data_IF_462897554661
#
_entry.id   IF_462897554661
#
_cell.length_a   1.000
_cell.length_b   1.000
_cell.length_c   1.000
_cell.angle_alpha   90.00
_cell.angle_beta   90.00
_cell.angle_gamma   90.00
#
_symmetry.space_group_name_H-M   'P 1'
#
loop_
_entity.id
_entity.type
_entity.pdbx_description
1 polymer ?
#
# COMPACT_ATOMS: atom_id res chain seq x y z
N UNK A 1 21.08 -3.22 -21.26
CA UNK A 1 19.73 -3.29 -20.52
C UNK A 1 19.19 -4.24 -21.39
N UNK A 2 18.56 -5.75 -21.10
CA UNK A 2 17.90 -6.78 -22.12
C UNK A 2 16.47 -5.50 -21.55
N UNK A 3 16.03 -5.19 -23.26
CA UNK A 3 14.61 -4.62 -23.28
C UNK A 3 13.83 -5.23 -23.27
N UNK A 4 12.75 -5.30 -22.46
CA UNK A 4 11.50 -5.96 -21.94
C UNK A 4 10.67 -6.00 -23.26
N UNK A 5 10.60 -6.18 -24.99
CA UNK A 5 9.32 -5.62 -25.81
C UNK A 5 8.13 -6.15 -24.99
N UNK A 6 7.23 -5.27 -25.47
CA UNK A 6 5.67 -5.77 -25.10
C UNK A 6 5.21 -6.47 -26.21
N UNK A 7 5.01 -7.83 -25.97
CA UNK A 7 4.08 -8.97 -27.11
C UNK A 7 2.64 -8.41 -26.90
N UNK A 8 2.06 -8.34 -27.89
CA UNK A 8 0.39 -7.89 -27.54
C UNK A 8 -0.12 -9.37 -27.02
N UNK A 9 -0.50 -8.57 -25.73
CA UNK A 9 -0.72 -9.83 -24.64
C UNK A 9 -2.25 -10.45 -24.77
N UNK A 10 -2.59 -11.21 -25.72
CA UNK A 10 -3.97 -11.93 -25.92
C UNK A 10 -4.29 -13.24 -25.02
N UNK A 11 -3.53 -13.46 -23.97
CA UNK A 11 -3.29 -14.46 -23.04
C UNK A 11 -4.04 -14.16 -21.84
N UNK A 12 -4.58 -14.95 -21.04
CA UNK A 12 -4.76 -14.50 -19.40
C UNK A 12 -3.74 -14.59 -18.61
N UNK A 13 -3.84 -13.81 -17.82
CA UNK A 13 -2.84 -13.43 -17.02
C UNK A 13 -1.90 -14.52 -16.11
N UNK A 14 -1.45 -15.52 -16.01
CA UNK A 14 -1.14 -16.25 -15.48
C UNK A 14 -0.01 -16.28 -14.34
N UNK A 15 -0.25 -15.50 -13.01
CA UNK A 15 0.49 -16.00 -11.99
C UNK A 15 1.13 -16.74 -11.03
N UNK A 16 1.11 -17.87 -11.34
CA UNK A 16 1.38 -19.22 -11.17
C UNK A 16 3.05 -19.08 -11.58
N UNK A 17 3.73 -18.81 -12.24
CA UNK A 17 5.26 -18.83 -12.89
C UNK A 17 5.70 -18.25 -12.05
N UNK A 18 5.01 -16.47 -11.54
CA UNK A 18 5.62 -15.55 -10.98
C UNK A 18 5.93 -16.23 -9.38
N UNK A 19 4.63 -17.03 -9.16
CA UNK A 19 4.87 -17.50 -7.76
C UNK A 19 5.81 -18.83 -7.38
N UNK A 20 5.97 -19.41 -8.24
CA UNK A 20 7.24 -20.37 -8.39
C UNK A 20 7.91 -19.57 -8.07
N UNK A 21 8.73 -18.92 -9.18
CA UNK A 21 9.92 -17.78 -9.07
C UNK A 21 10.41 -17.37 -7.90
N UNK A 22 9.21 -16.38 -7.26
CA UNK A 22 9.12 -15.61 -5.67
C UNK A 22 9.44 -16.60 -4.88
N UNK A 23 8.78 -17.62 -4.90
CA UNK A 23 9.11 -18.95 -3.44
C UNK A 23 10.50 -19.48 -3.51
N UNK A 24 11.06 -20.28 -4.91
CA UNK A 24 12.63 -20.10 -5.15
C UNK A 24 13.27 -18.96 -4.44
N UNK A 25 13.22 -18.29 -5.36
CA UNK A 25 14.00 -16.96 -4.50
C UNK A 25 14.11 -16.49 -2.96
N UNK A 26 12.47 -16.66 -2.37
CA UNK A 26 12.36 -16.52 -1.03
C UNK A 26 12.86 -17.44 -0.34
N UNK A 27 13.09 -18.77 -0.58
CA UNK A 27 13.78 -19.96 0.28
C UNK A 27 15.45 -19.38 -0.49
N UNK A 28 16.37 -18.91 -1.22
CA UNK A 28 17.11 -18.17 -0.87
C UNK A 28 17.56 -17.07 -0.22
N UNK A 29 16.59 -16.36 -0.50
CA UNK A 29 17.12 -14.95 0.46
C UNK A 29 16.71 -15.29 2.02
N UNK A 30 15.86 -16.25 2.44
CA UNK A 30 15.54 -16.54 3.81
C UNK A 30 17.02 -17.37 4.45
N UNK A 31 17.56 -18.29 3.08
CA UNK A 31 18.49 -18.72 4.02
C UNK A 31 20.26 -18.03 4.10
N UNK A 32 20.10 -16.57 3.71
CA UNK A 32 21.05 -15.38 3.77
C UNK A 32 19.98 -14.72 5.16
N UNK A 33 19.54 -14.72 5.78
CA UNK A 33 18.99 -14.17 7.00
C UNK A 33 17.68 -12.82 6.10
N UNK A 34 17.08 -12.66 5.17
CA UNK A 34 16.51 -11.59 4.48
C UNK A 34 14.87 -12.58 3.65
N UNK A 35 14.08 -11.31 3.59
CA UNK A 35 12.92 -11.46 3.51
C UNK A 35 12.96 -11.23 2.07
N UNK A 36 11.91 -12.06 0.93
CA UNK A 36 11.46 -11.44 -0.12
C UNK A 36 9.97 -10.74 -0.69
N UNK A 37 10.43 -9.78 -1.04
CA UNK A 37 8.81 -8.96 -1.23
C UNK A 37 8.44 -8.91 -2.56
N UNK A 38 7.26 -9.01 -2.97
CA UNK A 38 7.61 -8.84 -4.96
C UNK A 38 6.26 -7.47 -4.58
N UNK A 39 6.28 -6.45 -5.64
CA UNK A 39 5.35 -5.59 -5.95
C UNK A 39 4.77 -5.59 -7.23
N UNK A 40 3.16 -6.18 -7.40
CA UNK A 40 2.91 -6.31 -8.83
C UNK A 40 1.98 -5.25 -8.80
N UNK A 41 2.58 -4.46 -10.01
CA UNK A 41 1.84 -3.16 -10.37
C UNK A 41 0.53 -3.90 -12.12
N UNK A 42 -0.48 -4.15 -11.56
CA UNK A 42 -1.66 -4.94 -12.31
C UNK A 42 -2.38 -4.05 -12.94
N UNK A 43 -2.18 -3.50 -14.47
CA UNK A 43 -2.67 -2.40 -15.18
C UNK A 43 -3.55 -3.03 -16.07
N UNK A 44 -4.31 -4.29 -16.03
CA UNK A 44 -5.32 -4.89 -17.33
C UNK A 44 -6.92 -5.11 -16.11
N UNK A 45 -7.90 -4.49 -16.46
CA UNK A 45 -9.30 -4.14 -15.93
C UNK A 45 -10.29 -5.05 -16.40
N UNK A 46 -10.05 -5.66 -17.73
CA UNK A 46 -11.35 -6.70 -18.28
C UNK A 46 -10.73 -7.93 -18.52
N UNK A 47 -9.61 -8.28 -17.44
CA UNK A 47 -9.38 -9.84 -17.23
C UNK A 47 -8.82 -9.96 -15.74
N UNK A 48 -9.47 -10.92 -15.39
CA UNK A 48 -9.18 -11.72 -14.03
C UNK A 48 -7.72 -12.58 -14.30
N UNK A 49 -6.52 -12.24 -13.26
CA UNK A 49 -5.45 -13.23 -12.90
C UNK A 49 -5.60 -14.10 -12.15
N UNK A 50 -5.11 -15.34 -12.96
CA UNK A 50 -5.30 -16.65 -12.53
C UNK A 50 -3.97 -16.87 -12.32
N UNK A 51 -4.08 -18.12 -10.61
CA UNK A 51 -2.86 -18.80 -10.11
C UNK A 51 -3.72 -20.20 -9.76
N UNK A 52 -2.55 -21.00 -9.86
CA UNK A 52 -2.74 -22.80 -9.43
C UNK A 52 -2.12 -22.72 -8.30
N UNK A 53 -2.13 -22.21 -6.82
CA UNK A 53 -1.17 -22.16 -5.90
C UNK A 53 -1.46 -23.04 -4.88
N UNK A 54 -0.84 -23.60 -4.22
CA UNK A 54 -1.20 -24.24 -2.84
C UNK A 54 -1.77 -23.76 -1.67
N UNK A 55 -3.05 -24.04 -1.38
CA UNK A 55 -3.28 -23.52 0.17
C UNK A 55 -2.12 -23.49 1.27
N UNK A 56 -1.84 -22.45 1.62
CA UNK A 56 -0.62 -22.46 2.73
C UNK A 56 1.09 -22.00 2.15
N UNK A 57 0.94 -22.05 1.37
CA UNK A 57 2.42 -21.05 1.03
C UNK A 57 2.66 -20.10 1.12
N UNK A 58 2.74 -19.53 2.17
CA UNK A 58 2.99 -17.58 2.68
C UNK A 58 4.63 -17.81 2.64
N UNK A 59 5.60 -17.75 1.70
CA UNK A 59 6.80 -17.61 2.28
C UNK A 59 7.22 -16.49 1.67
N UNK A 60 6.65 -15.63 0.85
CA UNK A 60 7.14 -14.01 0.43
C UNK A 60 5.58 -13.22 0.84
N UNK A 61 6.14 -12.04 0.99
CA UNK A 61 4.86 -11.12 1.23
C UNK A 61 4.80 -10.31 -0.58
N UNK A 62 3.44 -9.98 -0.55
CA UNK A 62 3.13 -9.79 -1.68
C UNK A 62 2.30 -8.26 -1.82
N UNK A 63 2.56 -7.26 -2.49
CA UNK A 63 1.86 -6.02 -2.82
C UNK A 63 1.10 -5.93 -3.71
N UNK A 64 0.23 -5.53 -4.17
CA UNK A 64 -0.30 -4.81 -5.35
C UNK A 64 -0.53 -3.44 -5.61
N UNK A 65 -0.43 -3.01 -7.08
CA UNK A 65 -0.99 -1.53 -7.15
C UNK A 65 -1.94 -2.11 -8.51
N UNK A 66 -3.03 -1.70 -8.14
CA UNK A 66 -3.91 -1.86 -9.22
C UNK A 66 -4.30 -0.67 -10.15
N UNK A 67 -4.11 -0.67 -10.92
CA UNK A 67 -4.22 0.50 -11.91
C UNK A 67 -5.27 0.21 -13.65
N UNK A 68 -6.74 0.85 -13.26
CA UNK A 68 -7.55 0.78 -14.62
C UNK A 68 -7.37 1.98 -14.59
N UNK A 69 -8.82 1.83 -15.82
CA UNK A 69 -9.64 2.61 -16.31
C UNK A 69 -11.38 2.96 -15.42
N UNK A 70 -11.96 3.59 -15.63
CA UNK A 70 -13.24 3.91 -14.92
C UNK A 70 -14.11 2.21 -15.84
N UNK A 71 -14.65 1.72 -14.85
CA UNK A 71 -15.59 0.83 -15.21
C UNK A 71 -16.49 1.20 -16.87
N UNK A 72 -16.30 0.25 -17.28
CA UNK A 72 -17.08 0.16 -18.54
C UNK A 72 -17.59 -0.98 -19.27
N UNK A 73 -18.79 -1.33 -20.60
CA UNK A 73 -18.50 -2.25 -20.85
C UNK A 73 -17.87 -3.07 -21.03
N UNK A 74 -16.93 -2.80 -21.76
CA UNK A 74 -15.54 -3.94 -22.16
C UNK A 74 -14.55 -4.20 -20.66
N UNK A 75 -14.88 -3.92 -19.55
CA UNK A 75 -13.97 -4.16 -18.33
C UNK A 75 -14.74 -4.82 -16.84
N UNK A 76 -14.19 -5.28 -15.88
CA UNK A 76 -14.58 -5.61 -14.93
C UNK A 76 -13.84 -5.50 -13.60
N UNK A 77 -13.09 -3.89 -13.40
CA UNK A 77 -12.81 -3.86 -12.55
C UNK A 77 -12.75 -4.10 -10.89
N UNK A 78 -13.72 -4.09 -10.41
CA UNK A 78 -14.38 -4.94 -9.48
C UNK A 78 -13.65 -6.03 -9.15
N UNK A 79 -14.32 -6.93 -10.02
CA UNK A 79 -13.81 -8.54 -10.58
C UNK A 79 -12.25 -8.78 -9.96
N UNK A 80 -11.71 -7.67 -11.00
CA UNK A 80 -10.44 -7.68 -10.90
C UNK A 80 -9.34 -7.60 -9.77
N UNK A 81 -10.23 -6.59 -8.81
CA UNK A 81 -9.99 -6.45 -7.38
C UNK A 81 -9.97 -7.31 -6.59
N UNK A 82 -11.25 -7.57 -6.46
CA UNK A 82 -11.52 -9.05 -5.74
C UNK A 82 -10.89 -9.96 -5.73
N UNK A 83 -10.37 -10.62 -7.35
CA UNK A 83 -9.28 -11.38 -7.59
C UNK A 83 -7.89 -11.24 -7.22
N UNK A 84 -7.65 -10.30 -6.78
CA UNK A 84 -6.05 -9.33 -6.51
C UNK A 84 -6.01 -9.30 -4.86
N UNK A 85 -6.88 -8.84 -4.28
CA UNK A 85 -7.80 -9.35 -3.08
C UNK A 85 -7.49 -10.89 -2.16
N UNK A 86 -7.85 -11.60 -2.99
CA UNK A 86 -7.80 -13.11 -2.54
C UNK A 86 -6.51 -13.66 -2.88
N UNK A 87 -6.05 -13.07 -3.67
CA UNK A 87 -4.56 -13.53 -4.50
C UNK A 87 -3.64 -13.12 -3.32
N UNK A 88 -3.53 -12.31 -3.29
CA UNK A 88 -2.70 -11.65 -1.67
C UNK A 88 -3.24 -12.22 -0.72
N UNK A 89 -4.29 -12.48 -0.08
CA UNK A 89 -4.82 -13.21 1.17
C UNK A 89 -4.06 -14.86 1.09
N UNK A 90 -4.12 -15.31 0.25
CA UNK A 90 -3.75 -17.01 -0.62
C UNK A 90 -2.10 -16.82 -0.11
N UNK A 91 -1.30 -15.76 -0.63
CA UNK A 91 -0.04 -16.15 -1.13
C UNK A 91 0.92 -15.01 0.10
N UNK A 92 0.38 -14.28 0.43
CA UNK A 92 1.31 -13.45 1.24
C UNK A 92 1.78 -13.73 3.14
N UNK A 93 3.04 -13.50 3.13
CA UNK A 93 3.59 -14.26 4.08
C UNK A 93 3.38 -12.86 5.53
N UNK A 94 3.30 -11.50 5.45
CA UNK A 94 3.18 -10.35 6.17
C UNK A 94 2.16 -9.91 5.59
N UNK A 95 1.27 -9.01 6.30
CA UNK A 95 0.03 -8.20 5.82
C UNK A 95 0.86 -7.37 4.00
N UNK A 96 0.02 -7.70 3.32
CA UNK A 96 -0.36 -7.68 1.95
C UNK A 96 -0.58 -6.06 1.67
N UNK A 97 -0.43 -5.47 0.89
CA UNK A 97 -1.19 -4.15 0.79
C UNK A 97 -1.95 -4.22 -1.22
N UNK A 98 -2.82 -3.83 -1.08
CA UNK A 98 -3.50 -3.22 -1.57
C UNK A 98 -4.04 -1.90 -2.05
N UNK A 99 -3.35 -1.35 -3.22
CA UNK A 99 -3.57 -0.08 -3.83
C UNK A 99 -4.34 0.11 -4.85
N UNK A 100 -5.38 0.95 -5.17
CA UNK A 100 -6.31 1.08 -5.99
C UNK A 100 -6.10 2.00 -6.83
N UNK A 101 -5.87 2.95 -8.04
CA UNK A 101 -6.07 3.81 -8.66
C UNK A 101 -6.79 3.61 -10.46
N UNK A 102 -8.24 4.15 -10.34
CA UNK A 102 -8.72 4.03 -11.36
C UNK A 102 -8.77 5.84 -12.38
N UNK A 103 -7.72 6.49 -11.92
CA UNK A 103 -8.04 7.53 -12.53
C UNK A 103 -6.31 8.06 -13.04
N UNK A 104 -5.38 7.43 -12.79
CA UNK A 104 -3.95 7.69 -12.88
C UNK A 104 -3.51 8.80 -12.81
N UNK A 105 -3.76 9.87 -11.43
CA UNK A 105 -3.27 10.51 -11.03
C UNK A 105 -1.74 10.25 -10.60
N UNK A 106 -0.93 10.80 -11.17
CA UNK A 106 0.94 11.08 -10.85
C UNK A 106 0.80 11.13 -9.54
N UNK A 107 0.19 12.19 -8.77
CA UNK A 107 0.47 12.64 -6.99
C UNK A 107 0.00 11.42 -6.66
N UNK A 108 -1.24 10.68 -6.52
CA UNK A 108 -1.64 9.30 -6.20
C UNK A 108 -0.70 8.14 -5.97
N UNK A 109 -0.12 7.93 -7.43
CA UNK A 109 0.43 7.03 -7.33
C UNK A 109 1.70 7.14 -6.55
N UNK A 110 2.22 8.11 -6.83
CA UNK A 110 3.39 8.26 -6.19
C UNK A 110 3.32 8.34 -4.17
N UNK A 111 2.44 8.72 -4.18
CA UNK A 111 2.03 8.40 -2.67
C UNK A 111 2.08 7.13 -2.25
N UNK A 112 0.93 6.27 -2.83
CA UNK A 112 1.26 4.69 -2.79
C UNK A 112 2.51 4.14 -2.50
N UNK A 113 3.45 4.58 -3.89
CA UNK A 113 4.49 3.80 -4.03
C UNK A 113 5.71 4.00 -2.72
N UNK A 114 5.90 5.50 -2.24
CA UNK A 114 6.52 5.65 -1.42
C UNK A 114 5.85 5.03 0.40
N UNK A 115 4.78 4.78 0.13
CA UNK A 115 4.21 3.46 1.02
C UNK A 115 4.63 2.61 1.27
N UNK A 116 4.67 2.14 0.33
CA UNK A 116 5.54 0.93 0.09
C UNK A 116 7.08 0.59 -0.09
N UNK A 117 7.56 1.85 0.07
CA UNK A 117 8.99 1.36 0.82
C UNK A 117 8.98 0.91 2.37
N UNK A 118 7.65 0.98 2.61
CA UNK A 118 8.07 0.73 4.01
C UNK A 118 8.63 -1.26 4.41
N UNK A 119 8.78 -1.17 5.54
CA UNK A 119 9.16 -2.51 5.91
C UNK A 119 8.29 -3.94 5.97
N UNK A 120 8.07 -5.11 5.30
CA UNK A 120 7.15 -5.66 5.96
C UNK A 120 6.47 -6.10 6.82
N UNK A 121 7.45 -6.07 7.92
CA UNK A 121 7.53 -6.28 9.54
C UNK A 121 7.41 -5.06 10.16
N UNK A 122 7.41 -3.92 9.52
CA UNK A 122 7.42 -2.56 10.55
C UNK A 122 6.20 -1.85 10.20
N UNK A 123 5.70 -1.79 9.15
CA UNK A 123 4.37 -1.31 8.85
C UNK A 123 2.93 -1.78 9.85
N UNK A 124 2.10 -1.04 9.12
CA UNK A 124 1.07 -0.98 10.31
C UNK A 124 0.15 -1.94 9.31
N UNK A 125 -1.20 -1.91 9.49
CA UNK A 125 -2.04 -2.79 8.70
C UNK A 125 -2.40 -1.73 8.04
N UNK A 126 -2.89 -2.33 6.71
CA UNK A 126 -3.28 -1.19 5.45
C UNK A 126 -4.61 -0.18 6.25
N UNK A 127 -5.32 -0.38 6.62
CA UNK A 127 -6.32 0.67 7.50
C UNK A 127 -5.79 1.21 8.14
N UNK A 128 -4.89 1.22 8.69
CA UNK A 128 -3.69 1.87 9.96
C UNK A 128 -3.02 2.94 8.88
N UNK A 129 -2.80 2.99 7.96
CA UNK A 129 -1.91 4.09 7.23
C UNK A 129 -2.77 5.48 6.64
N UNK A 130 -2.55 6.04 8.24
CA UNK A 130 -2.86 7.66 8.31
C UNK A 130 -1.75 8.22 8.11
N UNK A 131 -1.43 8.64 6.73
CA UNK A 131 -0.16 9.47 6.18
C UNK A 131 0.07 10.41 7.95
N UNK A 132 1.25 10.85 7.88
CA UNK A 132 1.29 11.94 9.04
C UNK A 132 0.34 13.47 8.72
N UNK A 133 -0.38 13.37 9.90
CA UNK A 133 -1.21 15.01 9.98
C UNK A 133 -0.13 15.91 9.52
N UNK A 134 -0.10 16.52 8.92
CA UNK A 134 0.91 17.65 7.92
C UNK A 134 1.56 18.40 9.61
N UNK A 135 2.54 18.33 9.51
CA UNK A 135 3.17 19.25 10.75
C UNK A 135 2.92 20.40 10.48
N UNK A 136 2.71 20.56 9.50
CA UNK A 136 1.94 22.73 9.51
C UNK A 136 1.24 22.84 9.84
N UNK A 137 0.80 22.34 11.21
CA UNK A 137 -0.37 22.83 12.22
C UNK A 137 -0.24 22.40 13.53
N UNK A 138 1.20 21.97 14.25
CA UNK A 138 1.73 22.55 15.05
C UNK A 138 2.08 24.60 15.02
N UNK A 139 1.29 25.54 14.59
CA UNK A 139 1.86 26.53 15.00
C UNK A 139 1.33 26.92 16.66
N UNK A 140 2.61 27.71 17.32
CA UNK A 140 2.32 27.85 18.89
C UNK A 140 1.02 28.25 18.74
N UNK A 141 0.53 27.38 20.04
CA UNK A 141 -0.50 28.13 20.64
C UNK A 141 0.26 29.44 21.66
N UNK A 142 -0.17 30.68 20.69
CA UNK A 142 0.16 31.83 22.04
C UNK A 142 -1.29 32.03 22.96
N UNK A 143 -0.59 31.04 24.12
CA UNK A 143 -1.55 31.88 25.29
C UNK A 143 -1.56 33.18 25.36
N UNK A 144 -2.75 33.49 25.42
CA UNK A 144 -3.07 35.03 25.96
C UNK A 144 -2.20 35.31 27.84
N UNK A 145 -0.69 35.83 27.80
CA UNK A 145 -0.40 36.47 28.66
C UNK A 145 -1.85 37.17 29.76
N UNK A 146 -2.10 36.22 30.67
CA UNK A 146 -2.55 36.62 31.66
C UNK A 146 -2.14 37.96 31.87
N UNK A 147 -3.40 39.02 31.96
CA UNK A 147 -3.21 40.26 32.64
C UNK A 147 -3.74 40.45 34.05
N UNK A 148 -2.25 40.27 34.89
CA UNK A 148 -2.77 40.68 36.20
C UNK A 148 -2.91 41.87 36.53
N UNK A 149 -4.22 42.52 36.46
CA UNK A 149 -4.71 43.70 37.19
C UNK A 149 -5.09 43.75 38.38
N UNK A 150 -3.91 44.45 39.67
CA UNK A 150 -4.13 44.94 40.72
C UNK A 150 -5.20 45.58 41.17
N UNK A 151 -5.65 45.03 42.55
CA UNK A 151 -7.16 44.87 43.25
C UNK A 151 -6.34 45.93 44.66
N UNK A 152 -6.67 46.99 44.70
CA UNK A 152 -6.39 47.78 45.51
C UNK A 152 -6.40 47.46 47.53
N UNK A 153 -5.67 47.51 48.18
CA UNK A 153 -6.14 46.72 49.76
C UNK A 153 -7.08 47.65 50.33
N UNK A 154 -7.95 47.21 51.41
CA UNK A 154 -8.84 48.21 52.67
C UNK A 154 -8.01 48.48 53.26
N UNK A 155 -7.80 49.90 53.74
CA UNK A 155 -7.05 50.25 55.16
C UNK A 155 -8.27 51.00 55.83
N UNK A 156 -8.48 50.49 57.09
CA UNK A 156 -9.51 50.94 58.27
C UNK A 156 -9.11 51.82 59.01
N UNK A 157 -10.02 52.77 58.86
CA UNK A 157 -10.49 54.03 59.93
C UNK A 157 -9.17 54.57 60.97
N UNK A 158 -8.80 55.54 60.78
CA UNK A 158 -9.19 56.74 61.69
C UNK A 158 -9.56 58.44 60.72
#
# INVERSE_FOLDING_TARGET
MRALTATKSSSQPDLTTLFRLATHESRKSRAQGRILRVILFYCRSNVRPLHQWPVNQKIFTLDVMYLHDKPGPDNCPQEVYDTLVETLEHVTEYEGYIWESGQGLARVLFRHVLILLSHPQQRCVQDNVDIPKLLTKKAPQTEPMAIEDTAPVPGSSQ
#
